data_IF_052098768015
#
_entry.id   IF_052098768015
#
_cell.length_a   1.000
_cell.length_b   1.000
_cell.length_c   1.000
_cell.angle_alpha   90.00
_cell.angle_beta   90.00
_cell.angle_gamma   90.00
#
_symmetry.space_group_name_H-M   'P 1'
#
loop_
_entity.id
_entity.type
_entity.pdbx_description
1 polymer ?
#
# COMPACT_ATOMS: atom_id res chain seq x y z
N UNK A 1 -7.24 -21.01 -2.37
CA UNK A 1 -6.37 -20.20 -1.12
C UNK A 1 -7.94 -19.49 -0.23
N UNK A 2 -7.44 -19.53 1.06
CA UNK A 2 -7.99 -18.74 1.85
C UNK A 2 -6.85 -18.19 3.01
N UNK A 3 -7.34 -16.53 3.37
CA UNK A 3 -7.07 -15.86 3.92
C UNK A 3 -7.57 -15.32 5.01
N UNK A 4 -7.31 -15.17 6.16
CA UNK A 4 -8.17 -14.92 7.29
C UNK A 4 -7.21 -13.90 8.35
N UNK A 5 -7.79 -12.28 8.73
CA UNK A 5 -7.49 -11.68 8.98
C UNK A 5 -8.24 -11.54 10.51
N UNK A 6 -7.68 -11.51 11.86
CA UNK A 6 -8.32 -11.29 12.76
C UNK A 6 -7.22 -10.63 13.87
N UNK A 7 -7.89 -8.89 14.44
CA UNK A 7 -7.48 -8.88 15.56
C UNK A 7 -7.71 -9.56 16.89
N UNK A 8 -6.68 -10.02 17.34
CA UNK A 8 -7.04 -11.41 18.46
C UNK A 8 -6.81 -10.59 19.83
N UNK A 9 -7.00 -9.61 19.91
CA UNK A 9 -6.68 -9.09 21.57
C UNK A 9 -6.20 -9.41 22.48
N UNK A 10 -4.96 -10.27 22.21
CA UNK A 10 -3.95 -10.92 22.86
C UNK A 10 -3.97 -12.49 22.44
N UNK A 11 -2.98 -12.77 21.77
CA UNK A 11 -2.75 -14.36 21.22
C UNK A 11 -3.21 -15.38 22.22
N UNK A 12 -2.14 -15.35 23.72
CA UNK A 12 -2.36 -15.85 24.68
C UNK A 12 -3.85 -15.87 25.05
N UNK A 13 -4.69 -15.21 25.18
CA UNK A 13 -6.10 -15.93 25.21
C UNK A 13 -6.73 -16.15 24.35
N UNK A 14 -6.33 -16.15 23.18
CA UNK A 14 -7.17 -16.28 21.72
C UNK A 14 -6.83 -17.25 21.32
N UNK A 15 -5.68 -18.27 21.71
CA UNK A 15 -4.68 -19.45 21.11
C UNK A 15 -5.56 -20.19 20.76
N UNK A 16 -6.32 -21.05 21.16
CA UNK A 16 -7.35 -22.24 20.75
C UNK A 16 -8.32 -21.71 19.58
N UNK A 17 -8.92 -20.42 19.65
CA UNK A 17 -9.67 -20.20 18.18
C UNK A 17 -8.70 -20.22 17.44
N UNK A 18 -7.26 -19.10 17.60
CA UNK A 18 -6.63 -19.14 16.20
C UNK A 18 -5.98 -20.69 15.46
N UNK A 19 -5.47 -21.76 16.71
CA UNK A 19 -5.63 -22.80 16.41
C UNK A 19 -6.25 -23.47 15.28
N UNK A 20 -7.89 -23.24 15.89
CA UNK A 20 -9.08 -23.59 15.17
C UNK A 20 -9.02 -22.96 13.34
N UNK A 21 -8.75 -21.82 13.61
CA UNK A 21 -8.67 -20.79 12.41
C UNK A 21 -7.29 -21.50 11.22
N UNK A 22 -5.97 -21.79 11.83
CA UNK A 22 -5.41 -22.56 11.12
C UNK A 22 -5.50 -23.99 10.62
N UNK A 23 -6.77 -24.37 11.26
CA UNK A 23 -7.64 -25.68 10.07
C UNK A 23 -7.95 -25.71 9.06
N UNK A 24 -8.33 -24.33 8.50
CA UNK A 24 -8.85 -23.63 7.38
C UNK A 24 -8.44 -22.38 6.68
N UNK A 25 -7.45 -22.23 6.93
CA UNK A 25 -6.78 -21.16 6.65
C UNK A 25 -5.50 -20.97 5.91
N UNK A 26 -5.17 -20.69 4.69
CA UNK A 26 -3.57 -20.53 4.34
C UNK A 26 -2.67 -19.95 4.79
N UNK A 27 -3.15 -18.72 4.86
CA UNK A 27 -2.49 -17.15 5.71
C UNK A 27 -3.43 -16.73 6.53
N UNK A 28 -2.78 -16.65 7.40
CA UNK A 28 -3.12 -15.85 8.98
C UNK A 28 -3.16 -14.67 9.40
N UNK A 29 -3.53 -13.43 8.84
CA UNK A 29 -2.88 -11.99 9.72
C UNK A 29 -3.45 -12.00 11.26
N UNK A 30 -2.78 -11.56 11.97
CA UNK A 30 -3.18 -11.01 13.64
C UNK A 30 -3.01 -9.94 13.76
N UNK A 31 -3.81 -9.48 14.52
CA UNK A 31 -3.56 -7.90 14.97
C UNK A 31 -3.67 -8.19 16.38
N UNK A 32 -3.26 -7.20 17.06
CA UNK A 32 -3.14 -6.87 18.55
C UNK A 32 -2.65 -8.46 19.53
N UNK A 33 -1.85 -8.75 18.89
CA UNK A 33 -0.89 -9.96 19.43
C UNK A 33 -0.82 -10.07 20.56
N UNK A 34 -0.03 -9.01 21.23
CA UNK A 34 0.52 -8.45 22.64
C UNK A 34 1.55 -8.96 23.00
N UNK A 35 2.64 -9.58 22.19
CA UNK A 35 3.82 -10.38 22.41
C UNK A 35 4.83 -9.44 22.76
N UNK A 36 5.88 -9.47 23.93
CA UNK A 36 6.52 -9.14 23.77
C UNK A 36 7.33 -9.82 23.05
N UNK A 37 8.82 -8.91 22.51
CA UNK A 37 9.57 -9.40 21.27
C UNK A 37 10.25 -10.73 21.34
N UNK A 38 10.58 -11.77 22.79
CA UNK A 38 10.98 -13.02 23.09
C UNK A 38 10.04 -13.95 23.10
N UNK A 39 8.77 -13.45 23.09
CA UNK A 39 7.50 -14.09 22.89
C UNK A 39 6.76 -14.20 21.43
N UNK A 40 7.83 -13.60 20.32
CA UNK A 40 6.99 -14.04 19.47
C UNK A 40 7.10 -15.56 18.94
N UNK A 41 7.71 -16.08 19.21
CA UNK A 41 8.33 -17.73 19.06
C UNK A 41 6.95 -17.92 19.53
N UNK A 42 6.34 -17.46 20.38
CA UNK A 42 4.54 -18.57 20.84
C UNK A 42 3.73 -18.45 19.67
N UNK A 43 3.79 -18.09 18.48
CA UNK A 43 3.67 -17.89 17.16
C UNK A 43 3.69 -19.55 16.58
N UNK A 44 4.64 -19.91 17.29
CA UNK A 44 5.05 -21.54 16.44
C UNK A 44 4.36 -22.54 17.30
N UNK A 45 3.81 -22.21 17.88
CA UNK A 45 2.59 -23.01 18.85
C UNK A 45 0.52 -23.47 18.35
N UNK A 46 1.13 -22.36 17.27
CA UNK A 46 -0.47 -22.44 16.97
C UNK A 46 -0.55 -23.64 15.78
N UNK A 47 0.26 -23.73 15.11
CA UNK A 47 0.06 -24.96 14.17
C UNK A 47 1.73 -25.33 13.48
N UNK A 48 2.29 -26.55 14.01
CA UNK A 48 3.21 -27.00 14.10
C UNK A 48 3.76 -27.14 12.06
N UNK A 49 2.71 -26.92 10.94
CA UNK A 49 2.88 -26.70 9.82
C UNK A 49 2.85 -25.54 9.40
N UNK A 50 2.83 -24.52 10.21
CA UNK A 50 2.68 -23.02 9.80
C UNK A 50 4.31 -22.41 9.52
N UNK A 51 4.74 -21.79 9.00
CA UNK A 51 5.89 -20.76 9.25
C UNK A 51 5.16 -19.43 9.77
N UNK A 52 6.05 -18.49 10.02
CA UNK A 52 5.27 -17.42 10.97
C UNK A 52 6.47 -15.97 10.71
N UNK A 53 6.21 -14.91 10.79
CA UNK A 53 6.53 -13.82 11.10
C UNK A 53 6.12 -13.11 11.68
N UNK A 54 6.30 -12.27 13.18
CA UNK A 54 5.34 -11.09 13.95
C UNK A 54 6.65 -9.94 14.66
N UNK A 55 6.18 -9.01 14.64
CA UNK A 55 6.27 -7.70 15.47
C UNK A 55 6.00 -7.69 16.42
N UNK A 56 6.66 -7.26 17.46
CA UNK A 56 5.51 -6.53 18.96
C UNK A 56 6.02 -5.28 18.85
N UNK A 57 4.96 -4.40 19.76
CA UNK A 57 4.81 -2.73 19.48
C UNK A 57 5.59 -2.63 20.28
N UNK A 58 6.38 -3.55 21.03
CA UNK A 58 6.42 -3.00 22.52
C UNK A 58 8.33 -3.01 22.47
N UNK A 59 8.44 -1.81 23.25
CA UNK A 59 10.05 -1.45 23.24
C UNK A 59 10.21 -1.45 25.00
N UNK A 60 11.40 -3.22 24.73
CA UNK A 60 11.92 -3.85 26.23
C UNK A 60 12.66 -2.62 26.28
N UNK A 61 13.55 -1.56 25.81
CA UNK A 61 14.65 -1.18 25.88
C UNK A 61 14.11 0.30 26.44
N UNK A 62 13.18 0.45 26.90
CA UNK A 62 12.45 1.74 27.61
C UNK A 62 12.23 1.41 29.37
N UNK A 63 12.70 0.55 29.82
CA UNK A 63 12.79 0.03 30.89
C UNK A 63 11.64 -0.89 31.36
N UNK A 64 11.07 -0.98 32.46
CA UNK A 64 9.75 -1.50 33.24
C UNK A 64 8.86 -0.92 32.64
N UNK A 65 7.55 -1.86 31.85
CA UNK A 65 6.47 -1.68 31.19
C UNK A 65 5.78 -1.59 32.29
N UNK A 66 4.76 -0.78 32.89
CA UNK A 66 3.59 -0.60 33.36
C UNK A 66 2.54 -0.37 32.27
N UNK A 67 1.89 -1.22 32.45
CA UNK A 67 0.51 -1.86 32.03
C UNK A 67 0.60 -3.29 31.22
N UNK A 68 -0.53 -3.31 30.68
CA UNK A 68 -0.82 -4.33 29.74
C UNK A 68 0.03 -4.32 28.26
N UNK A 69 0.50 -5.40 27.27
CA UNK A 69 0.87 -5.23 26.79
C UNK A 69 0.09 -4.99 25.40
N UNK A 70 0.07 -4.27 24.46
CA UNK A 70 -0.12 -3.46 23.25
C UNK A 70 0.19 -3.75 22.21
N UNK A 71 -0.61 -3.81 21.08
CA UNK A 71 -0.15 -3.58 20.08
C UNK A 71 0.12 -4.62 19.16
N UNK A 72 1.05 -5.04 18.45
CA UNK A 72 1.83 -6.00 17.51
C UNK A 72 1.47 -6.95 16.43
N UNK A 73 1.68 -7.48 15.43
CA UNK A 73 1.53 -7.59 14.31
C UNK A 73 1.70 -9.19 13.50
N UNK A 74 1.46 -10.11 13.38
CA UNK A 74 1.86 -11.46 12.69
C UNK A 74 1.31 -11.88 11.48
N UNK A 75 2.04 -12.31 10.78
CA UNK A 75 1.55 -13.26 9.83
C UNK A 75 1.85 -14.66 9.74
N UNK A 76 1.43 -15.45 9.45
CA UNK A 76 1.18 -17.18 9.19
C UNK A 76 1.12 -17.64 8.14
N UNK A 77 1.40 -18.73 8.14
CA UNK A 77 1.21 -19.19 6.49
C UNK A 77 1.48 -20.34 6.81
N UNK A 78 0.23 -21.56 5.94
CA UNK A 78 0.58 -23.34 5.61
C UNK A 78 2.33 -23.53 4.71
N UNK A 79 3.14 -23.64 5.05
CA UNK A 79 4.44 -24.50 4.77
C UNK A 79 3.94 -25.31 3.58
N UNK A 80 3.45 -26.13 3.33
CA UNK A 80 2.57 -26.94 2.44
C UNK A 80 2.08 -25.94 1.14
N UNK A 81 1.73 -24.77 1.37
CA UNK A 81 1.19 -24.10 0.07
C UNK A 81 2.13 -23.14 -0.84
N UNK A 82 2.89 -23.03 -0.17
CA UNK A 82 3.96 -21.87 -0.91
C UNK A 82 5.37 -22.64 -1.56
N UNK A 83 5.86 -22.37 -1.95
CA UNK A 83 7.39 -22.78 -2.44
C UNK A 83 8.54 -22.14 -1.57
N UNK A 84 8.30 -20.54 -1.84
CA UNK A 84 8.40 -19.50 -0.94
C UNK A 84 8.05 -18.52 -0.38
N UNK A 85 8.53 -17.97 0.96
CA UNK A 85 8.22 -17.26 2.12
C UNK A 85 9.15 -16.51 2.15
N UNK A 86 9.13 -15.13 1.66
CA UNK A 86 10.08 -14.02 2.36
C UNK A 86 9.53 -12.78 3.04
N UNK A 87 10.28 -12.35 3.97
CA UNK A 87 9.91 -11.19 4.86
C UNK A 87 9.95 -9.68 3.72
N UNK A 88 9.67 -9.16 3.92
CA UNK A 88 9.92 -7.88 3.29
C UNK A 88 9.91 -6.76 4.41
N UNK A 89 11.18 -6.22 4.60
CA UNK A 89 11.56 -4.97 5.33
C UNK A 89 10.85 -4.34 5.36
N UNK A 90 10.25 -3.83 6.31
CA UNK A 90 9.24 -2.38 6.66
C UNK A 90 9.41 -1.60 8.27
N UNK A 91 9.86 -0.48 8.74
CA UNK A 91 10.61 -0.24 9.62
C UNK A 91 8.83 0.46 10.49
N UNK A 92 7.63 -0.42 10.06
CA UNK A 92 6.67 -0.02 10.76
C UNK A 92 6.30 -1.11 11.48
N UNK A 93 6.05 -0.78 12.95
CA UNK A 93 5.13 -1.70 13.97
C UNK A 93 4.28 -2.45 14.16
N UNK A 94 3.46 -1.38 12.94
CA UNK A 94 2.08 -1.91 12.22
C UNK A 94 1.66 -2.33 11.03
N UNK A 95 2.91 -3.04 10.51
CA UNK A 95 2.59 -3.08 8.93
C UNK A 95 3.86 -4.41 9.16
N UNK A 96 3.18 -5.63 8.73
CA UNK A 96 3.98 -6.83 8.42
C UNK A 96 4.01 -7.01 7.06
N UNK A 97 4.97 -7.69 6.43
CA UNK A 97 4.65 -7.95 4.86
C UNK A 97 5.14 -8.68 4.38
N UNK A 98 4.85 -9.56 3.79
CA UNK A 98 5.77 -10.91 3.32
C UNK A 98 5.19 -11.53 1.85
N UNK A 99 6.33 -11.77 0.67
CA UNK A 99 6.07 -12.52 -0.52
C UNK A 99 6.01 -13.73 -0.56
N UNK A 100 4.84 -13.98 -0.68
CA UNK A 100 4.30 -15.69 -0.84
C UNK A 100 4.33 -15.92 -2.42
N UNK A 101 5.30 -17.15 -2.89
CA UNK A 101 5.37 -17.62 -4.22
C UNK A 101 4.71 -18.91 -4.11
N UNK A 102 3.99 -19.29 -5.39
CA UNK A 102 3.33 -20.49 -5.62
C UNK A 102 3.55 -20.67 -7.04
N UNK A 103 4.13 -22.08 -7.05
CA UNK A 103 5.07 -22.21 -8.75
C UNK A 103 5.94 -21.07 -9.10
N UNK A 104 5.38 -20.26 -10.24
CA UNK A 104 5.44 -19.27 -11.05
C UNK A 104 4.85 -17.71 -10.52
N UNK A 105 3.82 -17.91 -9.72
CA UNK A 105 2.89 -16.61 -9.42
C UNK A 105 3.50 -16.41 -7.57
N UNK A 106 3.39 -15.27 -7.69
CA UNK A 106 3.45 -14.34 -6.64
C UNK A 106 2.44 -13.20 -6.02
N UNK A 107 2.79 -13.24 -4.92
CA UNK A 107 1.45 -12.51 -4.11
C UNK A 107 2.45 -11.65 -3.25
N UNK A 108 2.28 -10.55 -2.46
CA UNK A 108 2.44 -9.53 -1.44
C UNK A 108 1.23 -9.56 -0.67
N UNK A 109 1.72 -10.44 0.62
CA UNK A 109 0.89 -9.94 1.74
C UNK A 109 1.10 -9.25 2.69
N UNK A 110 0.03 -8.22 3.14
CA UNK A 110 0.68 -7.10 4.23
C UNK A 110 -0.27 -7.40 4.95
N UNK A 111 0.26 -7.73 6.48
CA UNK A 111 -1.25 -7.52 7.46
C UNK A 111 -0.18 -6.05 8.37
N UNK A 112 -1.94 -5.76 8.72
CA UNK A 112 -1.75 -4.18 9.53
C UNK A 112 -2.86 -4.13 10.57
N UNK A 113 -2.23 -3.43 11.69
CA UNK A 113 -2.93 -2.78 12.82
C UNK A 113 -2.87 -1.03 12.69
N UNK A 114 -3.86 -0.70 11.95
CA UNK A 114 -3.95 0.88 11.82
C UNK A 114 -4.38 1.86 12.82
N UNK A 115 -3.59 2.98 12.91
CA UNK A 115 -3.89 3.66 14.41
C UNK A 115 -5.85 3.95 14.13
N UNK A 116 -6.60 4.03 15.39
CA UNK A 116 -7.84 4.65 15.56
C UNK A 116 -8.65 5.65 15.16
N UNK A 117 -9.47 5.67 14.39
CA UNK A 117 -10.06 6.62 13.74
C UNK A 117 -10.48 7.84 14.73
N UNK A 118 -9.26 9.58 15.23
CA UNK A 118 -9.57 10.20 15.16
C UNK A 118 -8.60 11.41 14.74
N UNK A 119 -9.08 12.85 14.77
CA UNK A 119 -8.33 13.97 13.82
C UNK A 119 -6.70 13.72 14.93
N UNK A 120 -6.28 13.33 16.20
CA UNK A 120 -5.13 12.92 16.59
C UNK A 120 -4.01 12.34 15.90
N UNK A 121 -4.97 11.28 14.98
CA UNK A 121 -4.06 9.95 14.62
C UNK A 121 -3.99 9.79 13.12
N UNK A 122 -4.89 10.92 12.46
CA UNK A 122 -5.11 10.83 11.10
C UNK A 122 -3.68 10.95 10.46
N UNK A 123 -2.67 11.95 10.95
CA UNK A 123 -1.64 11.96 10.28
C UNK A 123 -0.54 10.61 10.04
N UNK A 124 -0.47 9.78 11.14
CA UNK A 124 -0.03 8.50 11.52
C UNK A 124 -0.99 7.41 10.74
N UNK A 125 -2.32 7.78 10.82
CA UNK A 125 -2.93 6.65 9.57
C UNK A 125 -2.43 7.03 8.09
N UNK A 126 -2.53 8.32 7.68
CA UNK A 126 -2.06 8.64 5.97
C UNK A 126 -0.63 8.39 6.20
N UNK A 127 0.62 8.38 7.08
CA UNK A 127 2.03 8.02 7.01
C UNK A 127 1.83 6.09 6.50
N UNK A 128 1.36 5.20 8.11
CA UNK A 128 0.97 4.08 7.22
C UNK A 128 0.33 3.44 5.67
N UNK A 129 -0.54 4.65 5.36
CA UNK A 129 -1.06 4.18 4.35
C UNK A 129 0.18 4.24 3.01
N UNK A 130 1.02 5.68 3.45
CA UNK A 130 2.52 6.03 2.23
C UNK A 130 3.22 4.80 2.61
N UNK A 131 3.39 4.15 3.33
CA UNK A 131 4.25 3.04 3.57
C UNK A 131 4.04 1.64 3.42
N UNK A 132 3.07 1.29 3.18
CA UNK A 132 2.27 0.65 2.37
C UNK A 132 2.18 0.39 0.55
N UNK A 133 1.95 1.41 0.34
CA UNK A 133 2.23 2.24 -1.57
C UNK A 133 4.23 2.35 -1.79
N UNK A 134 4.77 2.56 -0.48
CA UNK A 134 6.11 1.98 -0.73
C UNK A 134 6.56 0.42 -0.73
N UNK A 135 5.79 -0.25 -0.21
CA UNK A 135 6.53 -1.36 -0.29
C UNK A 135 5.98 -2.29 -1.12
N UNK A 136 5.02 -2.05 -1.88
CA UNK A 136 4.44 -2.53 -3.04
C UNK A 136 5.44 -2.29 -4.06
N UNK A 137 5.46 -1.19 -4.31
CA UNK A 137 6.28 -0.52 -5.56
C UNK A 137 7.64 -0.74 -5.42
N UNK A 138 8.26 -1.33 -3.86
CA UNK A 138 9.33 -1.68 -4.09
C UNK A 138 9.94 -3.09 -4.17
N UNK A 139 8.50 -4.21 -4.15
CA UNK A 139 8.51 -5.05 -3.97
C UNK A 139 7.97 -6.14 -5.27
N UNK A 140 8.06 -5.43 -6.38
CA UNK A 140 7.81 -5.57 -7.66
C UNK A 140 6.60 -6.47 -7.99
N UNK A 141 5.70 -6.73 -7.25
CA UNK A 141 4.66 -7.94 -6.83
C UNK A 141 3.24 -7.16 -7.58
N UNK A 142 2.55 -7.48 -8.63
CA UNK A 142 1.36 -7.05 -9.15
C UNK A 142 0.18 -7.42 -7.96
N UNK A 143 0.06 -8.82 -7.46
CA UNK A 143 -0.86 -9.06 -6.94
C UNK A 143 -0.67 -9.14 -5.89
N UNK A 144 -1.46 -7.93 -4.81
CA UNK A 144 -1.43 -7.54 -3.49
C UNK A 144 -2.65 -7.51 -2.78
N UNK A 145 -2.55 -8.05 -1.51
CA UNK A 145 -3.24 -8.11 -0.49
C UNK A 145 -2.95 -7.99 0.87
N UNK A 146 -3.55 -6.51 1.21
CA UNK A 146 -3.49 -5.84 2.46
C UNK A 146 -4.87 -6.17 3.66
N UNK A 147 -4.59 -7.20 4.68
CA UNK A 147 -5.44 -7.71 5.08
C UNK A 147 -5.40 -7.12 6.55
N UNK A 148 -6.36 -6.65 7.51
CA UNK A 148 -5.74 -6.42 8.72
C UNK A 148 -6.78 -5.47 9.37
N UNK A 149 -6.79 -5.02 10.74
CA UNK A 149 -7.73 -4.17 11.52
C UNK A 149 -7.19 -2.55 10.68
N UNK A 150 -8.47 -1.93 10.12
CA UNK A 150 -7.54 -0.57 9.14
C UNK A 150 -8.25 0.28 9.97
N UNK A 151 -9.01 -0.08 11.45
CA UNK A 151 -9.74 1.09 12.23
C UNK A 151 -10.69 2.22 11.60
N UNK A 152 -11.46 1.64 10.30
CA UNK A 152 -11.53 2.69 8.86
C UNK A 152 -12.88 1.77 9.31
N UNK A 153 -13.77 2.85 9.90
CA UNK A 153 -15.80 2.27 9.24
C UNK A 153 -16.24 3.28 8.21
N UNK A 154 -17.07 2.38 7.26
CA UNK A 154 -17.70 2.95 6.18
C UNK A 154 -18.28 4.42 6.63
N UNK A 155 -18.32 5.73 6.01
CA UNK A 155 -19.00 6.61 6.25
C UNK A 155 -18.19 7.46 7.24
N UNK A 156 -17.25 7.45 8.03
CA UNK A 156 -16.29 8.01 8.41
C UNK A 156 -14.86 8.37 8.63
N UNK A 157 -14.44 9.17 8.51
CA UNK A 157 -12.42 10.00 8.03
C UNK A 157 -11.71 9.22 7.62
N UNK A 158 -11.41 7.89 8.18
CA UNK A 158 -10.33 7.27 7.81
C UNK A 158 -10.86 6.25 7.23
N UNK A 159 -12.01 6.22 6.70
CA UNK A 159 -12.65 5.21 5.65
C UNK A 159 -12.31 6.00 4.26
N UNK A 160 -12.55 6.97 4.07
CA UNK A 160 -12.39 8.17 2.99
C UNK A 160 -10.82 8.50 2.58
N UNK A 161 -10.50 8.43 3.66
CA UNK A 161 -8.89 8.32 3.59
C UNK A 161 -8.38 6.82 2.71
N UNK A 162 -8.89 6.05 3.16
CA UNK A 162 -8.82 4.84 3.04
C UNK A 162 -9.18 4.11 1.38
N UNK A 163 -10.21 5.01 1.07
CA UNK A 163 -11.01 4.62 -0.13
C UNK A 163 -10.44 5.67 -1.27
N UNK A 164 -9.77 6.83 -0.50
CA UNK A 164 -9.43 8.06 -1.62
C UNK A 164 -7.70 7.42 -2.10
N UNK A 165 -6.90 6.45 -0.93
CA UNK A 165 -5.59 6.27 -1.12
C UNK A 165 -5.89 4.89 -2.01
N UNK A 166 -7.13 3.68 -1.78
CA UNK A 166 -7.35 2.80 -3.37
C UNK A 166 -7.45 3.40 -4.75
N UNK A 167 -8.39 4.58 -4.50
CA UNK A 167 -8.61 4.85 -6.22
C UNK A 167 -6.95 5.36 -6.68
N UNK A 168 -6.09 6.18 -5.24
CA UNK A 168 -5.32 6.27 -6.33
C UNK A 168 -4.34 5.47 -6.37
N UNK A 169 -4.50 4.66 -6.04
CA UNK A 169 -3.64 3.21 -6.35
C UNK A 169 -4.11 2.41 -7.46
N UNK A 170 -5.49 2.35 -8.00
CA UNK A 170 -6.50 1.56 -8.30
C UNK A 170 -6.48 0.44 -7.87
N UNK A 171 -6.64 0.31 -6.48
CA UNK A 171 -7.21 -1.06 -5.80
C UNK A 171 -8.87 -1.07 -5.02
N UNK A 172 -8.88 -1.80 -4.88
CA UNK A 172 -10.20 -2.02 -4.59
C UNK A 172 -10.31 -2.40 -2.37
N UNK A 173 -11.54 -2.58 -1.90
CA UNK A 173 -11.42 -2.84 -0.55
C UNK A 173 -12.31 -4.10 -0.81
N UNK A 174 -11.88 -5.73 -0.85
CA UNK A 174 -12.64 -6.38 -1.43
C UNK A 174 -13.77 -6.95 -0.69
N UNK A 175 -13.83 -6.73 0.93
CA UNK A 175 -15.07 -7.25 1.37
C UNK A 175 -16.36 -5.94 1.12
N UNK A 176 -16.10 -4.65 1.43
CA UNK A 176 -16.64 -4.09 1.01
C UNK A 176 -17.32 -3.90 0.04
N UNK A 177 -16.83 -4.44 -1.26
CA UNK A 177 -17.41 -4.60 -2.80
C UNK A 177 -18.15 -5.88 -2.73
N UNK A 178 -17.97 -7.12 -2.20
CA UNK A 178 -18.62 -8.55 -2.43
C UNK A 178 -19.66 -8.86 -1.19
N UNK A 179 -19.46 -8.28 0.06
CA UNK A 179 -20.51 -8.01 0.67
C UNK A 179 -21.66 -6.89 1.06
N UNK A 180 -21.07 -5.59 0.15
CA UNK A 180 -22.21 -4.74 0.22
C UNK A 180 -22.00 -3.64 1.39
N UNK A 181 -21.44 -2.35 1.03
CA UNK A 181 -21.09 -1.14 2.00
C UNK A 181 -22.81 -1.27 3.20
N UNK A 182 -24.01 -1.39 2.17
CA UNK A 182 -24.93 -1.20 3.54
C UNK A 182 -25.47 -2.84 3.86
N UNK A 183 -24.65 -3.81 3.71
CA UNK A 183 -25.30 -5.24 4.30
C UNK A 183 -25.47 -5.10 5.88
N UNK A 184 -24.89 -4.23 6.78
CA UNK A 184 -24.82 -4.85 8.27
C UNK A 184 -24.40 -5.35 8.68
N UNK A 185 -22.81 -5.72 7.26
CA UNK A 185 -21.92 -6.68 8.14
C UNK A 185 -20.96 -5.72 9.50
N UNK A 186 -20.17 -6.50 10.01
CA UNK A 186 -19.19 -5.54 10.62
C UNK A 186 -18.40 -6.44 11.48
N UNK A 187 -17.15 -6.04 11.82
CA UNK A 187 -16.19 -6.77 12.19
C UNK A 187 -15.56 -6.86 13.78
N UNK A 188 -16.44 -5.60 14.35
CA UNK A 188 -16.14 -5.19 15.68
C UNK A 188 -17.55 -5.15 16.63
N UNK A 189 -17.44 -5.44 17.32
CA UNK A 189 -18.62 -5.16 18.79
C UNK A 189 -17.75 -4.42 20.03
N UNK A 190 -17.79 -3.31 20.57
CA UNK A 190 -17.69 -2.57 21.24
C UNK A 190 -18.36 -3.40 23.22
N UNK A 191 -17.52 -4.05 23.79
CA UNK A 191 -18.11 -4.74 24.99
C UNK A 191 -18.28 -3.49 25.29
N UNK A 192 -18.37 -2.72 25.90
CA UNK A 192 -18.73 -1.18 26.52
C UNK A 192 -20.04 -0.64 26.34
N UNK A 193 -20.76 -0.70 25.12
CA UNK A 193 -21.58 -0.33 24.23
C UNK A 193 -22.27 -0.71 23.59
N UNK A 194 -22.06 -2.12 23.10
CA UNK A 194 -22.34 -2.98 21.91
C UNK A 194 -22.30 -2.43 20.77
N UNK A 195 -22.68 -1.30 20.39
CA UNK A 195 -22.05 -0.90 19.14
C UNK A 195 -21.29 -1.71 18.18
N UNK A 196 -21.66 -1.61 16.89
CA UNK A 196 -21.27 -2.51 16.18
C UNK A 196 -20.36 -1.80 14.86
N UNK A 197 -19.08 -1.72 14.78
CA UNK A 197 -18.24 -1.46 13.80
C UNK A 197 -17.55 -2.51 12.96
N UNK A 198 -17.30 -1.73 11.31
CA UNK A 198 -16.77 -2.69 10.01
C UNK A 198 -15.22 -2.03 10.21
N UNK A 199 -14.40 -2.65 11.03
CA UNK A 199 -13.24 -2.14 10.95
C UNK A 199 -12.20 -2.77 10.62
N UNK A 200 -12.17 -3.84 10.40
CA UNK A 200 -10.94 -4.92 9.67
C UNK A 200 -11.56 -5.01 8.55
N UNK A 201 -10.43 -4.60 7.19
CA UNK A 201 -10.37 -4.71 5.53
C UNK A 201 -9.50 -5.92 5.08
N UNK A 202 -9.67 -5.72 3.87
CA UNK A 202 -8.89 -6.72 2.30
C UNK A 202 -8.95 -5.34 1.86
N UNK A 203 -7.64 -4.50 1.38
CA UNK A 203 -7.48 -4.27 0.27
C UNK A 203 -6.55 -4.68 -0.61
N UNK A 204 -6.91 -4.77 -1.91
CA UNK A 204 -6.34 -5.14 -3.00
C UNK A 204 -6.38 -4.83 -4.31
N UNK A 205 -5.14 -5.14 -4.71
CA UNK A 205 -4.58 -4.36 -6.14
C UNK A 205 -5.69 -5.23 -7.21
N UNK A 206 -5.85 -4.64 -8.14
CA UNK A 206 -6.39 -4.97 -9.51
C UNK A 206 -6.68 -6.44 -9.73
N UNK A 207 -5.15 -6.67 -9.30
CA UNK A 207 -4.61 -7.80 -10.25
C UNK A 207 -5.22 -8.92 -9.26
N UNK A 208 -4.73 -9.08 -7.87
CA UNK A 208 -5.55 -9.54 -6.92
C UNK A 208 -7.28 -9.58 -6.94
N UNK A 209 -7.98 -8.46 -6.98
CA UNK A 209 -9.07 -8.36 -7.37
C UNK A 209 -9.57 -9.99 -8.08
N UNK A 210 -9.13 -9.56 -9.12
CA UNK A 210 -9.68 -10.62 -10.02
C UNK A 210 -9.01 -12.53 -9.76
N UNK A 211 -9.13 -12.61 -8.82
CA UNK A 211 -8.78 -13.52 -7.87
C UNK A 211 -9.81 -13.87 -6.82
N UNK A 212 -10.24 -12.84 -6.16
CA UNK A 212 -10.69 -13.19 -5.43
C UNK A 212 -12.15 -13.74 -5.54
N UNK A 213 -12.93 -15.00 -4.66
CA UNK A 213 -14.37 -15.61 -5.25
C UNK A 213 -14.97 -14.92 -4.26
N UNK A 214 -14.76 -14.86 -2.76
CA UNK A 214 -15.74 -14.73 -2.02
C UNK A 214 -15.03 -13.89 -0.59
N UNK A 215 -15.57 -13.09 0.15
CA UNK A 215 -15.26 -12.83 1.48
C UNK A 215 -16.70 -13.03 2.69
N UNK A 216 -16.24 -13.02 3.90
CA UNK A 216 -17.08 -13.49 5.01
C UNK A 216 -17.02 -13.07 6.16
N UNK A 217 -17.68 -12.77 6.95
CA UNK A 217 -17.29 -12.40 8.50
C UNK A 217 -17.25 -14.00 9.42
N UNK A 218 -16.44 -14.47 10.24
CA UNK A 218 -16.96 -15.49 11.30
C UNK A 218 -17.25 -15.06 12.25
N UNK A 219 -18.76 -15.33 12.61
CA UNK A 219 -19.28 -14.38 14.35
C UNK A 219 -19.24 -15.86 14.75
N UNK A 220 -18.88 -17.07 14.53
CA UNK A 220 -18.79 -18.01 15.75
C UNK A 220 -17.32 -18.17 16.33
N UNK A 221 -16.53 -17.23 16.39
CA UNK A 221 -15.63 -16.62 17.25
C UNK A 221 -15.80 -15.56 18.52
N UNK A 222 -15.66 -15.97 20.22
CA UNK A 222 -15.70 -15.66 20.88
C UNK A 222 -14.90 -14.95 22.20
N UNK A 223 -13.30 -14.83 21.65
CA UNK A 223 -12.31 -14.57 22.42
C UNK A 223 -12.04 -13.31 22.37
N UNK A 224 -12.16 -12.68 21.37
CA UNK A 224 -11.88 -10.61 21.22
C UNK A 224 -13.26 -10.17 20.60
N UNK A 225 -13.06 -9.00 20.78
CA UNK A 225 -14.18 -8.06 20.32
C UNK A 225 -14.48 -7.76 19.14
N UNK A 226 -13.14 -8.05 18.37
CA UNK A 226 -13.33 -8.55 16.39
C UNK A 226 -13.46 -9.42 16.39
N UNK A 227 -14.17 -10.12 15.08
CA UNK A 227 -14.71 -11.38 14.38
C UNK A 227 -13.37 -11.52 13.04
N UNK A 228 -13.17 -12.79 12.77
CA UNK A 228 -11.58 -12.75 11.77
C UNK A 228 -12.88 -12.58 10.31
N UNK A 229 -12.23 -11.68 9.16
CA UNK A 229 -12.53 -11.65 8.16
C UNK A 229 -11.55 -12.79 7.35
N UNK A 230 -12.52 -13.63 6.84
CA UNK A 230 -12.16 -14.50 5.37
C UNK A 230 -12.22 -14.38 4.65
N UNK A 231 -11.33 -14.35 3.53
CA UNK A 231 -11.43 -13.71 1.99
C UNK A 231 -10.69 -15.11 1.01
N UNK A 232 -11.30 -15.38 -0.01
CA UNK A 232 -10.95 -16.69 -0.41
C UNK A 232 -10.63 -15.99 -1.84
N UNK A 233 -9.52 -16.51 -2.31
CA UNK A 233 -8.63 -16.94 -3.80
C UNK A 233 -8.35 -17.91 -4.40
N UNK A 234 -8.74 -17.75 -5.65
CA UNK A 234 -8.33 -18.79 -6.47
C UNK A 234 -6.65 -18.35 -7.13
N UNK A 235 -6.02 -18.93 -6.57
CA UNK A 235 -4.25 -18.27 -6.93
C UNK A 235 -4.06 -18.94 -8.25
N UNK A 236 -4.98 -19.72 -9.13
CA UNK A 236 -4.63 -20.35 -10.35
C UNK A 236 -5.44 -19.08 -11.23
N UNK A 237 -5.83 -18.29 -11.17
CA UNK A 237 -6.45 -16.91 -11.60
C UNK A 237 -5.03 -15.69 -11.52
N UNK A 238 -4.01 -15.59 -10.83
CA UNK A 238 -3.62 -14.87 -10.36
C UNK A 238 -2.73 -14.52 -11.60
N UNK A 239 -3.17 -13.64 -12.60
CA UNK A 239 -1.80 -13.65 -13.81
C UNK A 239 -0.39 -13.33 -13.70
N UNK A 240 -0.10 -14.07 -14.13
CA UNK A 240 1.31 -14.55 -14.43
C UNK A 240 1.82 -13.00 -14.80
N UNK A 241 2.85 -12.28 -14.08
CA UNK A 241 4.20 -11.55 -14.80
C UNK A 241 3.99 -12.19 -16.61
N UNK A 242 3.67 -12.30 -16.95
CA UNK A 242 3.75 -12.29 -18.62
C UNK A 242 4.77 -11.13 -18.61
N UNK A 243 5.56 -11.32 -19.36
CA UNK A 243 6.27 -10.07 -19.65
C UNK A 243 5.36 -9.63 -20.74
N UNK A 244 4.36 -8.38 -20.68
CA UNK A 244 3.43 -7.96 -21.19
C UNK A 244 4.36 -7.01 -21.88
N UNK A 245 4.18 -7.11 -23.11
CA UNK A 245 4.62 -6.44 -24.57
C UNK A 245 4.97 -4.98 -24.04
N UNK A 246 5.90 -4.68 -23.30
CA UNK A 246 6.25 -2.73 -23.53
C UNK A 246 4.84 -2.36 -22.79
N UNK A 247 4.13 -2.56 -21.53
CA UNK A 247 3.58 -1.18 -20.66
C UNK A 247 4.69 -0.19 -21.39
N UNK A 248 4.39 0.96 -21.79
CA UNK A 248 5.02 1.63 -23.05
C UNK A 248 6.63 2.11 -21.72
N UNK A 249 7.60 1.33 -22.18
CA UNK A 249 8.33 1.44 -21.72
C UNK A 249 8.85 3.02 -21.64
N UNK A 250 8.70 3.62 -20.40
CA UNK A 250 8.89 5.30 -20.35
C UNK A 250 10.75 5.13 -20.53
N UNK A 251 10.80 5.09 -22.18
CA UNK A 251 12.10 4.84 -22.50
C UNK A 251 12.45 6.15 -22.87
N UNK A 252 12.18 7.46 -22.38
CA UNK A 252 12.12 8.44 -21.59
C UNK A 252 13.63 8.33 -20.50
N UNK A 253 15.20 8.63 -20.66
CA UNK A 253 15.71 7.87 -19.48
C UNK A 253 16.03 9.31 -18.82
N UNK A 254 15.12 9.71 -17.89
CA UNK A 254 15.54 10.39 -17.13
C UNK A 254 16.95 10.78 -16.53
N UNK A 255 17.61 12.20 -16.90
CA UNK A 255 19.08 12.42 -16.32
C UNK A 255 19.47 13.99 -16.99
N UNK A 256 20.82 14.11 -16.40
CA UNK A 256 21.66 15.30 -17.17
C UNK A 256 21.48 14.84 -18.66
N UNK A 257 20.94 16.39 -19.14
CA UNK A 257 20.70 16.56 -20.92
C UNK A 257 22.05 17.43 -21.57
N UNK A 258 23.07 17.16 -22.11
CA UNK A 258 24.03 18.11 -23.37
C UNK A 258 22.90 19.25 -23.76
N UNK A 259 23.55 20.11 -24.35
CA UNK A 259 22.71 21.12 -24.88
C UNK A 259 22.13 20.01 -26.78
N UNK A 260 23.21 19.68 -27.34
CA UNK A 260 22.80 18.46 -28.66
C UNK A 260 21.91 17.87 -28.04
N UNK A 261 21.47 17.04 -27.12
CA UNK A 261 20.70 16.16 -26.68
C UNK A 261 19.13 17.18 -26.73
N UNK A 262 18.83 18.12 -25.92
CA UNK A 262 18.17 19.43 -25.93
C UNK A 262 17.89 19.68 -27.12
N UNK A 263 18.30 20.36 -28.24
CA UNK A 263 18.74 20.91 -29.34
C UNK A 263 17.43 19.50 -30.42
N UNK A 264 18.28 18.55 -30.79
CA UNK A 264 17.76 17.41 -31.36
C UNK A 264 16.14 16.93 -30.61
N UNK A 265 15.63 16.90 -29.27
CA UNK A 265 14.50 16.98 -28.74
C UNK A 265 13.71 18.19 -29.20
N UNK A 266 14.11 19.31 -29.44
CA UNK A 266 13.52 20.26 -29.41
C UNK A 266 12.91 20.10 -30.92
N UNK A 267 14.03 19.95 -31.77
CA UNK A 267 13.72 19.51 -33.55
C UNK A 267 12.86 18.60 -33.47
N UNK A 268 12.91 17.34 -32.67
CA UNK A 268 12.07 16.40 -32.98
C UNK A 268 10.58 16.40 -32.68
N UNK A 269 10.30 17.03 -31.51
CA UNK A 269 9.33 17.55 -31.12
C UNK A 269 8.58 18.14 -31.91
N UNK A 270 9.32 19.46 -32.89
CA UNK A 270 8.55 20.42 -33.78
C UNK A 270 8.24 19.73 -34.55
N UNK A 271 9.40 18.56 -34.84
CA UNK A 271 8.32 17.97 -36.40
C UNK A 271 7.38 17.41 -36.23
N UNK A 272 7.23 16.73 -35.32
CA UNK A 272 6.21 15.62 -35.11
C UNK A 272 4.77 16.07 -34.41
N UNK A 273 5.25 17.58 -33.66
CA UNK A 273 4.07 18.05 -33.10
C UNK A 273 3.09 18.57 -34.15
N UNK A 274 3.59 19.39 -35.62
CA UNK A 274 3.58 19.80 -36.63
C UNK A 274 2.43 18.82 -37.30
N UNK A 275 2.54 17.58 -37.09
CA UNK A 275 1.79 16.44 -37.80
C UNK A 275 0.40 15.88 -37.20
N UNK A 276 0.29 16.47 -35.65
CA UNK A 276 -0.67 15.98 -35.16
C UNK A 276 -1.65 17.21 -35.90
N UNK A 277 -2.63 16.76 -36.36
CA UNK A 277 -4.07 17.70 -36.97
C UNK A 277 -4.99 17.80 -35.81
N UNK A 278 -4.99 18.91 -35.48
CA UNK A 278 -6.62 19.66 -34.45
C UNK A 278 -7.71 18.84 -34.48
N UNK A 279 -8.56 18.10 -33.87
CA UNK A 279 -9.82 17.84 -34.76
C UNK A 279 -10.66 18.79 -34.27
N UNK A 280 -11.16 18.45 -36.09
CA UNK A 280 -12.32 19.49 -36.38
C UNK A 280 -13.62 19.83 -35.05
N UNK A 281 -13.96 18.90 -34.51
CA UNK A 281 -15.48 18.35 -33.77
C UNK A 281 -14.54 18.68 -32.44
N UNK A 282 -13.61 19.49 -31.72
CA UNK A 282 -13.05 20.26 -30.78
C UNK A 282 -13.13 21.72 -31.54
N UNK A 283 -12.80 22.06 -32.66
CA UNK A 283 -12.91 23.29 -32.59
C UNK A 283 -14.31 24.75 -32.31
N UNK A 284 -15.10 23.59 -32.38
CA UNK A 284 -17.01 24.27 -31.99
C UNK A 284 -17.04 23.89 -30.54
N UNK A 285 -16.02 23.51 -29.33
CA UNK A 285 -16.61 23.08 -28.47
C UNK A 285 -16.50 24.36 -27.82
N UNK A 286 -17.42 24.55 -27.01
CA UNK A 286 -17.48 26.08 -25.97
C UNK A 286 -17.85 25.99 -24.78
N UNK A 287 -17.91 24.65 -24.61
CA UNK A 287 -17.65 24.24 -22.60
C UNK A 287 -16.41 23.99 -22.02
N UNK A 288 -16.06 24.52 -21.00
CA UNK A 288 -15.01 25.34 -20.25
C UNK A 288 -14.32 23.58 -19.30
N UNK A 289 -15.56 23.16 -19.21
CA UNK A 289 -14.36 21.82 -18.24
C UNK A 289 -15.35 20.54 -19.01
N UNK A 290 -15.84 20.62 -20.64
CA UNK A 290 -16.53 19.32 -21.12
C UNK A 290 -16.88 18.42 -20.15
N UNK A 291 -17.54 18.69 -18.84
CA UNK A 291 -18.64 17.95 -17.75
C UNK A 291 -19.86 17.26 -18.78
N UNK A 292 -20.43 17.95 -19.89
CA UNK A 292 -21.91 17.31 -20.36
C UNK A 292 -21.95 16.85 -21.70
N UNK A 293 -20.56 16.30 -22.04
CA UNK A 293 -20.46 15.78 -23.57
C UNK A 293 -20.82 14.94 -23.38
N UNK A 294 -20.90 14.20 -24.48
CA UNK A 294 -21.10 13.03 -25.18
C UNK A 294 -19.42 11.62 -25.15
N UNK A 295 -19.81 10.69 -24.61
CA UNK A 295 -18.56 9.74 -24.63
C UNK A 295 -17.63 9.87 -25.68
N UNK A 296 -17.96 10.45 -27.08
CA UNK A 296 -17.64 10.55 -28.50
C UNK A 296 -16.44 11.51 -27.78
N UNK A 297 -16.88 12.83 -27.67
CA UNK A 297 -16.11 13.80 -27.20
C UNK A 297 -15.14 13.58 -26.87
N UNK A 298 -14.76 12.47 -25.45
CA UNK A 298 -14.26 12.61 -24.62
C UNK A 298 -13.21 11.88 -24.84
N UNK A 299 -13.33 10.54 -26.01
CA UNK A 299 -12.52 9.83 -26.67
C UNK A 299 -11.74 10.69 -27.59
N UNK A 300 -12.04 11.25 -28.31
CA UNK A 300 -11.41 12.89 -29.08
C UNK A 300 -10.28 13.34 -28.40
N UNK A 301 -10.82 13.99 -27.38
CA UNK A 301 -9.72 14.61 -26.49
C UNK A 301 -8.83 13.36 -26.14
N UNK A 302 -8.69 12.35 -25.39
CA UNK A 302 -8.37 11.00 -24.50
C UNK A 302 -7.54 10.95 -26.00
N UNK A 303 -7.57 10.81 -26.83
CA UNK A 303 -6.91 10.51 -28.58
C UNK A 303 -5.81 11.43 -28.82
N UNK A 304 -6.32 12.54 -28.46
CA UNK A 304 -5.39 14.10 -28.78
C UNK A 304 -4.08 13.92 -27.99
N UNK A 305 -4.65 14.02 -27.00
CA UNK A 305 -3.46 13.81 -25.35
C UNK A 305 -2.83 12.83 -25.50
N UNK A 306 -3.30 11.61 -25.99
CA UNK A 306 -2.56 10.19 -26.29
C UNK A 306 -1.51 10.54 -27.36
N UNK A 307 -1.85 11.46 -28.62
CA UNK A 307 -1.14 11.66 -29.64
C UNK A 307 -0.30 12.63 -29.54
N UNK A 308 -0.37 13.55 -28.58
CA UNK A 308 0.31 14.63 -27.97
C UNK A 308 1.69 13.94 -26.98
N UNK A 309 1.13 13.10 -25.90
CA UNK A 309 2.20 12.17 -25.56
C UNK A 309 3.32 11.40 -26.19
N UNK A 310 2.47 10.94 -27.07
CA UNK A 310 3.33 9.81 -27.40
C UNK A 310 4.44 10.59 -28.69
N UNK A 311 4.34 12.22 -28.98
CA UNK A 311 5.50 12.51 -30.01
C UNK A 311 6.30 13.36 -28.92
N UNK A 312 6.14 13.36 -27.85
CA UNK A 312 7.10 13.65 -26.66
C UNK A 312 7.95 12.90 -26.46
N UNK A 313 7.17 11.58 -26.10
CA UNK A 313 8.11 10.06 -25.46
C UNK A 313 9.03 10.07 -26.68
N UNK A 314 8.67 9.61 -28.32
CA UNK A 314 9.12 9.09 -29.11
C UNK A 314 10.22 10.09 -29.35
N UNK A 315 10.04 11.96 -29.20
CA UNK A 315 11.01 12.62 -29.12
C UNK A 315 11.85 12.54 -28.54
N UNK A 316 11.67 12.13 -26.87
CA UNK A 316 12.93 11.70 -25.96
C UNK A 316 13.68 10.41 -25.80
N UNK A 317 13.32 9.84 -26.51
CA UNK A 317 13.87 8.74 -26.88
C UNK A 317 14.52 8.29 -27.82
N UNK A 318 14.22 9.16 -28.98
CA UNK A 318 15.37 9.66 -30.16
C UNK A 318 16.64 10.46 -29.70
N UNK A 319 16.29 11.62 -29.08
CA UNK A 319 17.49 12.69 -28.35
C UNK A 319 18.45 11.63 -27.92
N UNK A 320 17.78 10.67 -26.75
CA UNK A 320 18.88 10.10 -26.45
C UNK A 320 19.52 9.34 -27.16
N UNK A 321 19.45 8.59 -28.23
CA UNK A 321 20.37 7.77 -28.95
C UNK A 321 21.59 8.03 -29.77
N UNK A 322 21.01 9.29 -29.75
CA UNK A 322 22.24 10.27 -30.92
C UNK A 322 24.12 10.77 -30.23
N UNK A 323 23.81 10.19 -28.74
CA UNK A 323 25.07 10.45 -28.14
C UNK A 323 25.86 9.25 -27.88
N UNK A 324 26.85 8.46 -28.63
CA UNK A 324 27.40 7.26 -28.54
C UNK A 324 28.30 7.81 -26.96
N UNK A 325 27.57 7.66 -25.61
CA UNK A 325 27.91 7.80 -24.28
C UNK A 325 27.99 6.10 -23.70
N UNK A 326 28.88 5.56 -24.00
CA UNK A 326 29.24 4.31 -23.24
C UNK A 326 28.87 4.41 -22.22
N UNK A 327 27.94 3.44 -21.60
CA UNK A 327 27.02 3.32 -20.32
C UNK A 327 28.10 2.57 -19.17
N UNK A 328 29.16 3.60 -18.71
CA UNK A 328 29.09 3.71 -17.39
C UNK A 328 28.27 2.71 -16.39
N UNK A 329 28.04 1.58 -16.12
CA UNK A 329 27.25 0.56 -15.08
C UNK A 329 27.98 1.30 -13.90
N UNK A 330 26.80 1.97 -13.49
CA UNK A 330 26.92 2.03 -11.97
C UNK A 330 26.39 1.28 -11.18
N UNK A 331 26.58 0.83 -10.81
CA UNK A 331 26.65 -0.62 -9.58
C UNK A 331 25.51 -0.46 -9.43
N UNK A 332 24.41 -1.70 -9.33
CA UNK A 332 22.97 -2.00 -8.66
C UNK A 332 23.40 -1.27 -6.79
N UNK A 333 22.70 -0.27 -6.43
CA UNK A 333 22.44 0.03 -5.14
C UNK A 333 21.82 1.53 -4.73
N UNK A 334 21.62 2.15 -6.12
CA UNK A 334 21.07 3.41 -5.47
C UNK A 334 20.26 4.21 -6.61
N UNK A 335 18.95 3.95 -6.17
CA UNK A 335 17.62 4.83 -7.58
C UNK A 335 18.13 6.45 -6.78
N UNK A 336 18.84 6.93 -7.82
CA UNK A 336 18.58 8.50 -7.46
C UNK A 336 17.19 8.70 -8.20
N UNK A 337 16.60 9.29 -6.99
CA UNK A 337 15.43 9.95 -7.10
C UNK A 337 15.75 11.45 -8.03
N UNK A 338 15.30 11.88 -9.23
CA UNK A 338 15.99 12.85 -9.49
C UNK A 338 15.28 13.56 -9.00
N UNK A 339 15.61 15.23 -8.63
CA UNK A 339 15.33 16.15 -8.21
C UNK A 339 15.14 16.48 -6.42
N UNK A 340 15.52 14.96 -6.16
CA UNK A 340 15.14 14.71 -4.71
C UNK A 340 16.36 15.27 -4.01
N UNK A 341 17.71 14.48 -4.41
CA UNK A 341 18.61 15.68 -4.13
C UNK A 341 18.89 17.08 -3.87
N UNK A 342 18.33 17.35 -5.18
CA UNK A 342 18.16 19.21 -5.55
C UNK A 342 17.49 20.33 -4.76
N UNK A 343 16.22 19.63 -4.64
CA UNK A 343 14.85 20.45 -4.17
C UNK A 343 14.59 19.76 -2.99
N UNK A 344 14.80 18.65 -2.47
CA UNK A 344 14.10 17.73 -1.48
C UNK A 344 14.36 17.60 -0.30
N UNK A 345 16.09 17.09 -0.35
CA UNK A 345 16.72 16.78 0.40
C UNK A 345 17.55 17.52 1.73
N UNK A 346 17.33 18.41 1.80
CA UNK A 346 17.36 19.78 2.22
C UNK A 346 16.31 19.96 3.37
N UNK A 347 15.16 20.12 2.76
CA UNK A 347 13.93 20.30 3.44
C UNK A 347 13.34 18.89 3.92
N UNK A 348 13.87 17.97 3.70
CA UNK A 348 13.78 16.50 4.29
C UNK A 348 14.63 16.43 5.65
N UNK A 349 15.84 16.46 5.30
CA UNK A 349 16.81 16.36 6.54
C UNK A 349 16.70 17.19 7.21
N UNK A 350 16.15 18.72 7.42
CA UNK A 350 15.70 19.76 8.40
C UNK A 350 14.42 19.18 9.02
N UNK A 351 13.69 18.49 8.11
CA UNK A 351 12.05 17.86 8.72
C UNK A 351 12.51 16.91 9.69
N UNK A 352 14.02 15.96 9.24
CA UNK A 352 13.93 14.97 10.08
C UNK A 352 14.42 15.46 11.30
N UNK A 353 15.64 16.23 11.15
CA UNK A 353 16.16 16.71 12.30
C UNK A 353 15.13 17.42 13.39
N UNK A 354 14.00 18.01 13.09
CA UNK A 354 13.16 18.63 13.70
C UNK A 354 12.42 17.65 14.27
N UNK A 355 12.01 16.47 13.77
CA UNK A 355 11.50 15.47 14.34
C UNK A 355 11.98 14.76 14.93
N UNK A 356 13.38 14.22 15.04
CA UNK A 356 13.98 13.49 16.04
C UNK A 356 13.91 14.32 17.58
N UNK A 357 14.15 15.83 17.23
CA UNK A 357 13.85 17.02 18.17
C UNK A 357 12.99 16.56 18.98
N UNK A 358 11.67 16.69 18.26
CA UNK A 358 10.79 16.44 19.05
C UNK A 358 10.33 15.12 19.62
N UNK A 359 10.94 13.83 18.83
CA UNK A 359 10.57 12.41 20.03
C UNK A 359 11.39 12.62 20.92
N UNK A 360 13.25 13.16 20.79
CA UNK A 360 13.70 13.57 21.88
C UNK A 360 12.85 14.49 23.14
N UNK A 361 11.95 15.64 22.85
CA UNK A 361 11.21 15.91 24.07
C UNK A 361 9.88 15.18 24.62
N UNK A 362 9.91 14.16 24.12
CA UNK A 362 8.61 13.15 24.08
C UNK A 362 7.93 13.70 23.43
N UNK A 363 7.71 13.81 22.46
CA UNK A 363 6.66 14.04 21.64
C UNK A 363 5.23 14.91 22.02
N UNK A 364 6.14 16.25 22.17
CA UNK A 364 4.67 17.35 22.71
C UNK A 364 3.81 17.48 21.80
N UNK A 365 2.49 17.52 22.27
CA UNK A 365 1.18 17.91 21.17
C UNK A 365 1.41 19.58 20.95
N UNK A 366 1.67 20.42 21.58
CA UNK A 366 1.81 21.99 21.28
C UNK A 366 2.75 22.48 21.59
N UNK A 367 3.37 23.78 21.47
CA UNK A 367 4.27 24.64 21.72
C UNK A 367 5.50 24.69 20.66
N UNK A 368 6.56 25.04 20.67
CA UNK A 368 7.57 25.49 19.57
C UNK A 368 7.93 24.27 19.16
N UNK A 369 8.45 23.26 20.09
CA UNK A 369 8.98 22.41 18.93
C UNK A 369 8.08 21.19 18.41
N UNK A 370 6.55 21.20 18.84
CA UNK A 370 5.56 20.74 17.93
C UNK A 370 5.44 21.41 16.78
N UNK A 371 5.21 22.88 16.87
CA UNK A 371 5.30 24.08 15.74
C UNK A 371 6.27 23.64 14.61
N UNK A 372 7.32 24.15 15.44
CA UNK A 372 8.80 23.67 14.10
C UNK A 372 8.54 22.28 13.60
N UNK A 373 8.48 21.25 14.06
CA UNK A 373 7.93 19.64 13.13
C UNK A 373 7.33 19.85 12.29
N UNK A 374 5.91 20.47 12.80
CA UNK A 374 4.73 20.40 11.93
C UNK A 374 5.44 21.40 10.35
N UNK A 375 5.62 22.65 10.91
CA UNK A 375 6.43 23.61 10.06
C UNK A 375 7.24 22.81 9.16
N UNK A 376 8.24 22.38 9.10
CA UNK A 376 9.45 22.06 8.91
C UNK A 376 9.26 20.86 7.56
N UNK A 377 7.49 20.25 7.80
CA UNK A 377 6.68 19.18 6.59
C UNK A 377 6.24 19.85 5.67
N UNK A 378 6.04 20.97 6.29
CA UNK A 378 4.82 22.01 4.98
C UNK A 378 5.86 22.47 3.72
N UNK A 379 7.36 22.42 3.72
CA UNK A 379 8.01 22.68 2.82
C UNK A 379 8.90 22.04 2.09
N UNK A 380 8.09 20.67 1.27
CA UNK A 380 8.20 20.20 0.31
C UNK A 380 6.99 19.13 -0.04
#
# INVERSE_FOLDING_TARGET
MTFISYNCKSLKRSMDCVRSLSLQADVIALQETWLLPHEITELGKINKNFGYFGKSAIDTTKGVLRGRPYGGVALLWDNSKFNSVSLISCNNDRIIAIKICSSDRCMLVCCVYMPVDSSDNLLDYVNCLSEIAAIVENSNVESVVVLGDLNSHPGEPFFNEMTSFCSDQGWLCADVEMLGIDSGTYTYVSEAHGSRRWLDHCLVSEAAWKSITSAKVLYDVYWSDHFPLEIQCDIATVRLKLDSPCAPLNKVVWGDRDQIQIEAYNKSCNEMLKQIEFPQELSQCCDNLCDNVSLEHRAIIDNLYNSIVNCLTKAASYSHKHSNCQLKRKGKGERCVIGWNKHVREAHWDARQKFLNWVWYGKPRQGHIYELMIASRKTF
#
